data_IF_145658045239
#
_entry.id   IF_145658045239
#
_cell.length_a   1.000
_cell.length_b   1.000
_cell.length_c   1.000
_cell.angle_alpha   90.00
_cell.angle_beta   90.00
_cell.angle_gamma   90.00
#
_symmetry.space_group_name_H-M   'P 1'
#
loop_
_entity.id
_entity.type
_entity.pdbx_description
1 polymer ?
#
# COMPACT_ATOMS: atom_id res chain seq x y z
N UNK A 1 -7.10 -0.57 19.11
CA UNK A 1 -6.47 -1.31 18.12
C UNK A 1 -7.12 -2.53 18.44
N UNK A 2 -7.04 -3.66 17.28
CA UNK A 2 -7.18 -5.31 17.41
C UNK A 2 -6.37 -5.29 18.34
N UNK A 3 -4.98 -5.25 18.61
CA UNK A 3 -3.87 -5.89 19.16
C UNK A 3 -4.44 -5.80 20.43
N UNK A 4 -4.63 -4.26 21.10
CA UNK A 4 -4.82 -3.73 22.08
C UNK A 4 -6.36 -3.96 22.84
N UNK A 5 -7.17 -4.77 22.41
CA UNK A 5 -8.52 -4.73 22.60
C UNK A 5 -8.47 -6.18 22.42
N UNK A 6 -7.38 -7.44 22.60
CA UNK A 6 -8.21 -8.98 21.62
C UNK A 6 -9.10 -9.51 22.89
N UNK A 7 -8.59 -8.74 24.44
CA UNK A 7 -9.08 -10.02 25.68
C UNK A 7 -11.01 -9.45 25.49
N UNK A 8 -11.03 -8.36 25.13
CA UNK A 8 -12.57 -7.75 24.96
C UNK A 8 -13.38 -8.18 23.75
N UNK A 9 -12.49 -8.73 22.90
CA UNK A 9 -12.76 -9.52 21.47
C UNK A 9 -13.05 -10.81 21.77
N UNK A 10 -12.22 -11.41 22.21
CA UNK A 10 -12.33 -12.90 22.61
C UNK A 10 -13.21 -13.15 24.04
N UNK A 11 -13.95 -12.25 24.83
CA UNK A 11 -14.56 -12.52 25.91
C UNK A 11 -16.28 -13.47 25.56
N UNK A 12 -15.87 -14.31 26.76
CA UNK A 12 -17.23 -15.10 25.62
C UNK A 12 -17.59 -15.81 24.83
N UNK A 13 -16.16 -15.75 23.70
CA UNK A 13 -15.88 -16.57 22.99
C UNK A 13 -16.02 -17.82 22.97
N UNK A 14 -15.39 -18.46 24.07
CA UNK A 14 -15.76 -19.81 24.66
C UNK A 14 -17.07 -20.36 25.30
N UNK A 15 -18.21 -19.67 24.78
CA UNK A 15 -19.68 -20.35 25.71
C UNK A 15 -20.55 -19.52 24.14
N UNK A 16 -20.14 -19.06 23.37
CA UNK A 16 -21.23 -18.13 22.31
C UNK A 16 -20.38 -17.93 21.26
N UNK A 17 -21.08 -18.13 20.01
CA UNK A 17 -20.32 -17.76 18.48
C UNK A 17 -20.57 -16.11 18.20
N UNK A 18 -18.89 -15.65 18.22
CA UNK A 18 -18.78 -14.18 18.07
C UNK A 18 -17.94 -14.21 16.87
N UNK A 19 -18.52 -13.08 16.06
CA UNK A 19 -18.06 -12.82 14.60
C UNK A 19 -17.09 -11.53 14.67
N UNK A 20 -15.96 -11.80 14.17
CA UNK A 20 -14.94 -10.12 14.27
C UNK A 20 -15.03 -10.03 12.55
N UNK A 21 -15.92 -9.07 12.35
CA UNK A 21 -15.90 -8.07 11.27
C UNK A 21 -14.48 -7.28 10.68
N UNK A 22 -13.96 -7.38 9.72
CA UNK A 22 -12.97 -6.64 9.03
C UNK A 22 -13.16 -6.35 7.79
N UNK A 23 -12.63 -4.70 7.30
CA UNK A 23 -12.65 -4.54 5.82
C UNK A 23 -11.87 -5.51 5.10
N UNK A 24 -12.17 -5.84 4.10
CA UNK A 24 -11.32 -6.83 3.10
C UNK A 24 -11.10 -8.24 3.34
N UNK A 25 -9.68 -9.30 3.48
CA UNK A 25 -9.67 -10.23 3.86
C UNK A 25 -8.78 -10.45 5.20
N UNK A 26 -9.09 -11.32 6.08
CA UNK A 26 -8.51 -11.26 7.59
C UNK A 26 -7.31 -11.10 7.80
N UNK A 27 -6.35 -11.87 6.52
CA UNK A 27 -5.10 -12.31 6.89
C UNK A 27 -3.76 -11.63 5.34
N UNK A 28 -5.09 -10.38 4.67
CA UNK A 28 -3.96 -9.78 3.04
C UNK A 28 -3.13 -8.84 3.54
N UNK A 29 -3.82 -8.33 4.78
CA UNK A 29 -2.87 -6.94 5.03
C UNK A 29 -2.64 -6.47 6.35
N UNK A 30 -2.40 -7.74 7.21
CA UNK A 30 -3.23 -7.39 8.68
C UNK A 30 -2.07 -7.94 9.80
N UNK A 31 -2.44 -7.65 10.90
CA UNK A 31 -1.88 -8.76 12.30
C UNK A 31 -2.74 -9.33 12.81
N UNK A 32 -3.94 -9.63 12.39
CA UNK A 32 -4.96 -10.67 12.54
C UNK A 32 -4.55 -11.93 13.27
N UNK A 33 -3.51 -12.78 12.52
CA UNK A 33 -3.06 -13.74 12.87
C UNK A 33 -2.72 -13.87 14.38
N UNK A 34 -2.07 -12.58 14.91
CA UNK A 34 -1.96 -12.83 16.65
C UNK A 34 -3.66 -12.99 17.34
N UNK A 35 -4.44 -12.45 16.80
CA UNK A 35 -5.48 -12.74 17.75
C UNK A 35 -6.07 -14.06 17.44
N UNK A 36 -5.46 -14.90 16.14
CA UNK A 36 -5.79 -16.50 15.81
C UNK A 36 -4.73 -17.09 16.94
N UNK A 37 -3.92 -17.16 17.22
CA UNK A 37 -2.79 -17.11 18.10
C UNK A 37 -3.13 -17.15 19.38
N UNK A 38 -3.63 -15.68 19.97
CA UNK A 38 -4.45 -15.63 21.44
C UNK A 38 -5.60 -16.15 21.40
N UNK A 39 -6.00 -17.08 20.23
CA UNK A 39 -7.53 -17.73 20.54
C UNK A 39 -7.00 -18.81 21.02
N UNK A 40 -6.27 -19.30 20.12
CA UNK A 40 -5.92 -20.72 19.82
C UNK A 40 -4.88 -21.61 21.98
N UNK A 41 -4.37 -20.06 21.86
CA UNK A 41 -3.80 -20.31 23.72
C UNK A 41 -4.91 -20.27 24.77
N UNK A 42 -5.83 -19.98 24.41
CA UNK A 42 -7.44 -19.77 25.14
C UNK A 42 -7.62 -20.99 25.02
N UNK A 43 -7.62 -21.93 24.02
CA UNK A 43 -8.56 -23.05 23.62
C UNK A 43 -9.99 -22.78 22.65
N UNK A 44 -10.09 -21.31 22.15
CA UNK A 44 -10.96 -21.28 21.39
C UNK A 44 -10.92 -21.17 19.93
N UNK A 45 -12.33 -22.58 19.80
CA UNK A 45 -11.89 -22.60 18.50
C UNK A 45 -12.49 -21.07 17.08
N UNK A 46 -11.72 -21.36 16.24
CA UNK A 46 -11.20 -19.89 15.33
C UNK A 46 -12.00 -20.64 14.25
N UNK A 47 -12.98 -19.98 13.21
CA UNK A 47 -12.85 -20.15 11.76
C UNK A 47 -12.88 -18.83 11.14
N UNK A 48 -12.00 -18.60 10.11
CA UNK A 48 -11.47 -17.78 9.21
C UNK A 48 -12.69 -17.88 8.02
N UNK A 49 -13.14 -16.94 7.36
CA UNK A 49 -13.81 -16.52 5.97
C UNK A 49 -13.21 -15.64 5.20
N UNK A 50 -13.04 -16.16 4.02
CA UNK A 50 -11.87 -15.10 3.22
C UNK A 50 -12.71 -14.49 2.48
N UNK A 51 -11.76 -13.33 1.82
CA UNK A 51 -12.88 -12.16 1.37
C UNK A 51 -11.59 -11.91 0.33
N UNK A 52 -12.29 -10.64 -0.52
CA UNK A 52 -11.63 -9.95 -1.31
C UNK A 52 -10.66 -8.90 -0.66
N UNK A 53 -9.49 -8.84 -1.53
CA UNK A 53 -7.93 -7.82 -0.66
C UNK A 53 -7.71 -7.29 -1.74
N UNK A 54 -6.81 -6.14 -1.12
CA UNK A 54 -6.37 -4.81 -2.14
C UNK A 54 -4.79 -5.86 -2.74
N UNK A 55 -4.45 -6.96 -2.07
CA UNK A 55 -3.66 -8.20 -2.88
C UNK A 55 -3.66 -8.35 -4.20
N UNK A 56 -4.87 -8.85 -4.33
CA UNK A 56 -5.56 -9.52 -5.24
C UNK A 56 -6.77 -8.52 -5.92
N UNK A 57 -7.23 -7.51 -5.68
CA UNK A 57 -8.14 -6.46 -6.74
C UNK A 57 -7.09 -5.54 -7.24
N UNK A 58 -5.96 -5.40 -6.59
CA UNK A 58 -4.76 -4.51 -7.67
C UNK A 58 -4.74 -5.08 -9.02
N UNK A 59 -4.47 -6.17 -9.36
CA UNK A 59 -5.02 -6.73 -10.94
C UNK A 59 -5.89 -6.01 -11.32
N UNK A 60 -7.01 -5.18 -10.80
CA UNK A 60 -8.05 -4.18 -11.66
C UNK A 60 -6.72 -3.17 -12.60
N UNK A 61 -5.68 -2.95 -12.02
CA UNK A 61 -4.51 -2.20 -12.56
C UNK A 61 -4.65 -2.72 -14.15
N UNK A 62 -4.95 -4.20 -14.47
CA UNK A 62 -4.57 -4.71 -15.49
C UNK A 62 -2.97 -5.49 -15.58
N UNK A 63 -2.11 -5.33 -14.28
CA UNK A 63 -0.96 -5.46 -14.32
C UNK A 63 -1.30 -7.31 -13.51
N UNK A 64 -0.13 -8.23 -14.37
CA UNK A 64 -0.26 -9.78 -13.87
C UNK A 64 -0.07 -9.74 -12.76
N UNK A 65 -0.38 -10.05 -11.86
CA UNK A 65 -0.29 -10.44 -10.16
C UNK A 65 0.86 -11.40 -9.89
N UNK A 66 1.14 -12.14 -10.82
CA UNK A 66 2.33 -13.56 -10.78
C UNK A 66 3.81 -12.51 -10.87
N UNK A 67 3.94 -11.22 -11.23
CA UNK A 67 4.90 -10.26 -11.79
C UNK A 67 5.03 -9.35 -10.44
N UNK A 68 3.93 -9.73 -9.68
CA UNK A 68 4.47 -8.52 -8.10
C UNK A 68 5.09 -9.45 -7.34
N UNK A 69 5.94 -8.58 -6.93
CA UNK A 69 7.27 -9.38 -5.72
C UNK A 69 6.22 -8.79 -4.52
N UNK A 70 7.19 -8.54 -3.48
CA UNK A 70 7.33 -8.54 -2.13
C UNK A 70 6.42 -7.00 -1.59
N UNK A 71 5.52 -7.15 -1.34
CA UNK A 71 4.46 -5.92 -1.41
C UNK A 71 4.85 -5.04 0.54
N UNK A 72 5.02 -3.84 0.57
CA UNK A 72 5.72 -3.20 1.24
C UNK A 72 4.40 -1.79 1.70
N UNK A 73 5.13 -1.55 2.93
CA UNK A 73 3.75 -0.10 3.38
C UNK A 73 5.17 0.96 3.34
N UNK A 74 4.28 2.09 2.97
CA UNK A 74 4.75 3.13 3.16
C UNK A 74 4.38 4.15 4.30
N UNK A 75 4.86 4.28 5.36
CA UNK A 75 4.59 5.11 6.66
C UNK A 75 4.76 6.78 6.30
N UNK A 76 4.12 7.47 7.09
CA UNK A 76 4.33 8.76 6.94
C UNK A 76 5.56 9.24 7.96
N UNK A 77 6.27 9.92 6.78
CA UNK A 77 7.76 11.09 7.90
C UNK A 77 6.98 11.59 8.88
N UNK A 78 7.66 12.17 9.43
CA UNK A 78 7.83 13.12 10.39
C UNK A 78 9.43 13.67 10.63
N UNK A 79 9.20 15.21 11.15
CA UNK A 79 10.80 16.00 11.01
C UNK A 79 11.57 15.05 11.44
N UNK A 80 11.85 14.62 12.47
CA UNK A 80 12.51 13.58 13.26
C UNK A 80 12.86 12.19 12.60
N UNK A 81 11.81 11.40 11.87
CA UNK A 81 11.39 10.31 12.25
C UNK A 81 11.24 9.97 10.17
N UNK A 82 12.02 9.43 9.57
CA UNK A 82 11.84 9.23 7.67
C UNK A 82 12.33 7.56 7.97
N UNK A 83 12.33 6.38 7.97
CA UNK A 83 12.51 5.31 7.65
C UNK A 83 11.90 5.05 6.56
N UNK A 84 13.16 4.14 6.18
CA UNK A 84 13.72 4.20 4.48
C UNK A 84 13.54 2.72 4.15
N UNK A 85 13.26 1.72 5.15
CA UNK A 85 13.05 0.40 5.22
C UNK A 85 12.09 -0.30 4.00
N UNK A 86 11.16 0.39 3.53
CA UNK A 86 10.70 0.10 1.92
C UNK A 86 11.40 -0.25 0.97
N UNK A 87 12.13 0.88 0.92
CA UNK A 87 13.47 1.38 0.12
C UNK A 87 14.20 0.32 -0.14
N UNK A 88 14.94 -0.81 0.35
CA UNK A 88 16.06 -1.58 0.32
C UNK A 88 14.52 -3.08 -0.08
N UNK A 89 13.66 -3.23 0.35
CA UNK A 89 12.27 -4.00 0.17
C UNK A 89 12.10 -3.76 -1.73
N UNK A 90 11.58 -2.49 -1.90
CA UNK A 90 11.64 -2.16 -3.94
C UNK A 90 12.86 -2.89 -4.65
N UNK A 91 14.14 -2.12 -4.02
CA UNK A 91 15.28 -2.97 -4.74
C UNK A 91 15.42 -4.01 -4.93
N UNK A 92 15.49 -5.00 -3.90
CA UNK A 92 14.71 -6.51 -3.95
C UNK A 92 13.78 -6.93 -5.20
N UNK A 93 12.24 -6.44 -5.26
CA UNK A 93 12.08 -6.06 -6.29
C UNK A 93 12.71 -6.01 -7.55
N UNK A 94 12.76 -4.89 -7.81
CA UNK A 94 12.98 -4.24 -9.08
C UNK A 94 14.67 -4.61 -9.46
N UNK A 95 15.48 -5.53 -8.68
CA UNK A 95 16.79 -6.50 -8.89
C UNK A 95 16.36 -7.54 -9.46
N UNK A 96 15.05 -7.83 -9.46
CA UNK A 96 14.70 -9.14 -10.47
C UNK A 96 13.42 -8.65 -11.32
N UNK A 97 13.10 -7.28 -11.51
CA UNK A 97 12.19 -6.84 -12.48
C UNK A 97 10.32 -6.84 -12.30
N UNK A 98 10.46 -7.45 -10.31
CA UNK A 98 9.13 -7.21 -11.00
C UNK A 98 8.14 -6.21 -10.10
N UNK A 99 6.81 -5.99 -9.85
CA UNK A 99 5.88 -4.55 -9.89
C UNK A 99 6.03 -5.25 -8.19
N UNK A 100 6.18 -3.72 -7.54
CA UNK A 100 6.04 -3.36 -6.04
C UNK A 100 4.92 -2.77 -6.27
N UNK A 101 3.65 -3.60 -5.34
CA UNK A 101 2.78 -2.90 -4.53
C UNK A 101 2.72 -2.04 -3.34
N UNK A 102 2.44 -0.91 -2.93
CA UNK A 102 3.19 -0.08 -2.13
C UNK A 102 1.69 0.06 -1.28
N UNK A 103 1.35 -0.47 -0.29
CA UNK A 103 0.14 -0.24 1.08
C UNK A 103 0.70 1.24 1.75
N UNK A 104 -0.34 2.20 1.31
CA UNK A 104 -0.17 3.91 2.37
C UNK A 104 -0.84 3.71 3.65
N UNK A 105 -0.30 4.46 4.49
CA UNK A 105 -0.59 4.64 5.90
C UNK A 105 -1.67 4.93 5.84
N UNK A 106 -2.02 4.54 7.35
CA UNK A 106 -3.63 5.26 7.92
C UNK A 106 -3.66 4.97 9.48
N UNK A 107 -3.62 6.18 9.67
CA UNK A 107 -3.55 6.98 11.40
C UNK A 107 -4.96 7.39 11.30
N UNK A 108 -5.14 6.10 11.79
CA UNK A 108 -6.68 6.38 12.99
C UNK A 108 -6.56 6.29 14.33
N UNK A 109 -7.65 7.22 15.04
CA UNK A 109 -7.58 7.25 16.53
C UNK A 109 -5.82 7.48 17.34
N UNK A 110 -5.23 8.45 17.03
CA UNK A 110 -3.93 8.09 17.30
C UNK A 110 -3.72 9.48 18.16
N UNK A 111 -3.09 9.61 19.13
CA UNK A 111 -3.43 11.03 20.21
C UNK A 111 -2.14 11.21 20.03
N UNK A 112 -1.88 12.80 20.19
CA UNK A 112 -1.09 13.57 19.87
C UNK A 112 -0.24 13.71 20.97
N UNK A 113 1.45 13.57 20.50
CA UNK A 113 2.62 13.38 21.71
C UNK A 113 2.05 14.00 22.60
N UNK A 114 1.72 15.50 22.72
CA UNK A 114 1.29 16.49 24.40
C UNK A 114 0.04 15.70 24.84
N UNK A 115 -1.00 15.24 24.26
CA UNK A 115 -2.29 14.35 24.91
C UNK A 115 -2.12 13.43 24.99
N UNK A 116 -1.15 12.29 24.47
CA UNK A 116 -0.21 11.01 25.33
C UNK A 116 0.51 11.58 26.60
N UNK A 117 1.40 12.68 26.58
CA UNK A 117 1.91 12.79 28.26
C UNK A 117 1.50 13.53 29.27
N UNK A 118 -0.04 14.00 29.07
CA UNK A 118 -0.78 14.45 29.94
C UNK A 118 -2.07 13.35 30.25
N UNK A 119 -1.80 12.11 29.79
CA UNK A 119 -3.21 11.22 29.95
C UNK A 119 -4.35 11.60 29.44
N UNK A 120 -4.58 12.20 28.50
CA UNK A 120 -5.94 12.73 28.02
C UNK A 120 -6.37 12.08 26.66
N UNK A 121 -7.28 11.47 26.63
CA UNK A 121 -7.78 10.68 25.53
C UNK A 121 -8.11 11.34 24.67
N UNK A 122 -7.96 12.36 23.85
CA UNK A 122 -8.30 13.33 22.74
C UNK A 122 -7.10 12.77 21.38
N UNK A 123 -8.02 12.55 20.93
CA UNK A 123 -7.48 11.69 19.43
C UNK A 123 -7.64 12.59 18.28
N UNK A 124 -6.44 12.68 17.45
CA UNK A 124 -6.41 13.57 16.01
C UNK A 124 -7.69 12.71 15.03
N UNK A 125 -8.07 13.64 14.24
CA UNK A 125 -8.60 13.66 13.12
C UNK A 125 -8.29 11.92 12.10
N UNK A 126 -8.23 11.19 11.89
CA UNK A 126 -7.90 10.33 10.57
C UNK A 126 -7.24 11.09 9.67
N UNK A 127 -5.96 10.74 9.83
CA UNK A 127 -4.96 11.07 7.94
C UNK A 127 -4.81 9.67 7.11
N UNK A 128 -5.10 9.55 5.91
CA UNK A 128 -4.67 8.59 4.64
C UNK A 128 -3.83 9.10 4.24
N UNK A 129 -2.59 8.28 3.88
CA UNK A 129 -1.38 8.56 2.90
C UNK A 129 -2.13 8.69 1.54
N UNK A 130 -1.74 9.97 0.74
CA UNK A 130 -1.83 9.96 -0.70
C UNK A 130 -1.11 9.31 -1.52
N UNK A 131 -1.32 8.85 -2.91
CA UNK A 131 -0.74 8.88 -3.97
C UNK A 131 0.16 9.84 -3.65
N UNK A 132 0.29 10.84 -4.19
CA UNK A 132 0.97 12.40 -4.28
C UNK A 132 2.01 12.13 -2.87
N UNK A 133 1.84 11.88 -1.60
CA UNK A 133 2.52 11.90 -1.15
C UNK A 133 3.46 10.81 -0.67
N UNK A 134 3.21 9.61 -0.86
CA UNK A 134 4.17 7.94 -1.04
C UNK A 134 4.73 8.45 -1.91
N UNK A 135 4.63 9.36 -3.44
CA UNK A 135 5.06 9.92 -4.48
C UNK A 135 6.53 10.57 -4.00
N UNK A 136 6.36 11.64 -3.22
CA UNK A 136 7.17 12.65 -2.79
C UNK A 136 7.74 11.78 -1.73
N UNK A 137 7.71 11.26 -0.64
CA UNK A 137 8.28 10.33 0.45
C UNK A 137 9.23 9.68 -0.56
N UNK A 138 8.68 8.77 -1.75
CA UNK A 138 9.57 8.23 -2.61
C UNK A 138 10.97 8.91 -2.94
N UNK A 139 10.69 10.05 -3.98
CA UNK A 139 11.93 10.72 -4.28
C UNK A 139 12.97 11.32 -2.87
N UNK A 140 12.07 12.21 -2.17
CA UNK A 140 12.71 11.67 -1.05
C UNK A 140 14.07 11.00 -0.74
N UNK A 141 13.02 9.95 -0.52
CA UNK A 141 14.87 9.08 -0.18
C UNK A 141 15.43 8.56 -0.69
N UNK A 142 15.20 8.62 -2.63
CA UNK A 142 15.91 8.26 -3.40
C UNK A 142 17.07 9.23 -3.49
N UNK A 143 16.60 10.57 -3.41
CA UNK A 143 17.39 12.18 -3.55
C UNK A 143 18.74 11.72 -2.71
N UNK A 144 18.39 11.06 -0.91
CA UNK A 144 18.89 10.68 0.00
C UNK A 144 20.39 9.63 -0.18
N UNK A 145 19.24 8.65 -0.72
CA UNK A 145 20.29 7.38 -0.78
C UNK A 145 21.52 7.16 -2.46
N UNK A 146 20.82 7.80 -3.15
CA UNK A 146 21.18 7.95 -4.52
C UNK A 146 22.01 6.52 -5.38
N UNK A 147 20.89 5.48 -4.96
CA UNK A 147 21.12 4.04 -5.47
C UNK A 147 20.63 3.83 -6.31
N UNK A 148 19.69 4.51 -7.30
CA UNK A 148 19.05 4.59 -8.71
C UNK A 148 18.06 3.39 -8.35
N UNK A 149 17.57 2.61 -7.56
CA UNK A 149 16.82 1.51 -6.96
C UNK A 149 15.16 2.78 -8.40
N UNK A 150 15.30 3.64 -7.72
CA UNK A 150 14.08 4.18 -8.82
C UNK A 150 14.04 5.71 -9.06
N UNK A 151 13.35 5.99 -10.00
CA UNK A 151 14.12 8.04 -10.36
C UNK A 151 12.41 8.77 -10.58
N UNK A 152 12.29 10.44 -10.80
CA UNK A 152 11.62 10.97 -11.12
C UNK A 152 10.81 10.37 -12.39
N UNK A 153 11.63 9.72 -13.26
CA UNK A 153 10.95 9.15 -14.70
C UNK A 153 10.29 7.98 -14.17
N UNK A 154 10.51 6.90 -13.45
CA UNK A 154 9.95 5.60 -13.11
C UNK A 154 8.49 5.84 -13.17
N UNK A 155 7.94 4.63 -13.86
CA UNK A 155 6.16 4.58 -14.13
C UNK A 155 5.75 3.95 -12.59
N UNK A 156 4.53 4.73 -12.36
CA UNK A 156 3.67 4.15 -11.54
C UNK A 156 2.67 4.23 -11.55
N UNK A 157 1.70 3.07 -10.79
CA UNK A 157 0.12 3.57 -11.00
C UNK A 157 -0.50 4.01 -9.79
N UNK A 158 -0.87 5.26 -9.13
CA UNK A 158 -1.63 5.65 -8.42
C UNK A 158 -3.12 5.07 -8.44
N UNK A 159 -3.35 4.39 -7.57
CA UNK A 159 -4.89 3.77 -7.26
C UNK A 159 -5.37 4.01 -5.86
N UNK A 160 -6.72 4.56 -6.47
CA UNK A 160 -8.10 4.84 -5.84
C UNK A 160 -9.29 4.26 -5.48
N UNK A 161 -9.62 3.63 -4.20
CA UNK A 161 -10.81 2.90 -3.71
C UNK A 161 -11.20 1.99 -4.84
N UNK A 162 -9.72 1.27 -4.76
CA UNK A 162 -10.30 -0.22 -5.67
C UNK A 162 -12.13 -0.92 -5.28
N UNK A 163 -12.33 -1.57 -6.38
CA UNK A 163 -13.17 -2.31 -5.71
C UNK A 163 -14.87 -1.68 -5.72
N UNK A 164 -14.45 -0.28 -5.61
CA UNK A 164 -15.86 1.00 -5.10
C UNK A 164 -16.42 1.68 -6.99
N UNK A 165 -17.52 1.73 -7.15
CA UNK A 165 -17.90 2.38 -8.16
C UNK A 165 -17.15 3.77 -8.96
N UNK A 166 -16.75 4.30 -8.18
CA UNK A 166 -15.88 5.74 -8.40
C UNK A 166 -14.36 5.36 -8.11
N UNK A 167 -13.89 3.78 -8.25
CA UNK A 167 -12.12 3.64 -8.37
C UNK A 167 -11.83 4.40 -9.75
N UNK A 168 -10.37 4.92 -9.40
CA UNK A 168 -9.37 5.69 -10.00
C UNK A 168 -8.04 4.90 -10.19
N UNK A 169 -7.44 4.87 -11.27
CA UNK A 169 -6.48 4.93 -11.56
C UNK A 169 -5.22 6.70 -12.12
N UNK A 170 -4.49 6.45 -11.98
CA UNK A 170 -3.24 7.16 -12.56
C UNK A 170 -2.17 6.35 -12.91
N UNK A 171 -1.93 6.76 -14.16
CA UNK A 171 -0.07 6.30 -14.78
C UNK A 171 0.46 6.97 -15.06
N UNK A 172 1.67 7.30 -14.53
CA UNK A 172 2.62 7.85 -14.69
C UNK A 172 4.48 7.66 -14.26
N UNK A 173 4.96 9.19 -14.49
CA UNK A 173 6.46 9.23 -13.66
C UNK A 173 5.77 9.42 -12.29
N UNK A 174 6.94 8.95 -11.47
CA UNK A 174 7.11 9.28 -10.22
C UNK A 174 6.60 10.48 -9.58
N UNK A 175 7.52 11.62 -10.57
CA UNK A 175 7.35 12.93 -10.25
C UNK A 175 5.72 13.39 -11.22
N UNK A 176 5.14 13.21 -11.74
CA UNK A 176 3.88 13.50 -12.44
C UNK A 176 2.83 12.68 -11.16
N UNK A 177 2.90 11.67 -10.37
CA UNK A 177 2.35 11.44 -9.51
C UNK A 177 2.02 12.46 -8.02
N UNK A 178 3.44 12.93 -8.02
CA UNK A 178 3.47 13.53 -6.67
C UNK A 178 2.61 14.76 -6.66
N UNK A 179 2.13 15.08 -7.98
CA UNK A 179 0.93 16.29 -8.04
C UNK A 179 -0.18 15.99 -8.69
N UNK A 180 -0.79 14.44 -8.43
CA UNK A 180 -2.16 13.84 -9.04
C UNK A 180 -3.00 14.00 -7.77
N UNK A 181 -4.51 14.23 -7.83
CA UNK A 181 -5.83 14.09 -6.86
C UNK A 181 -6.29 13.00 -7.38
N UNK A 182 -6.26 12.11 -6.40
CA UNK A 182 -7.16 10.55 -6.90
C UNK A 182 -8.31 10.52 -5.84
N UNK A 183 -8.92 11.91 -5.64
CA UNK A 183 -9.99 12.07 -4.57
C UNK A 183 -9.78 11.24 -3.05
N UNK A 184 -10.86 10.89 -2.57
CA UNK A 184 -10.59 10.06 -1.60
C UNK A 184 -9.94 9.27 -0.87
N UNK A 185 -9.65 8.41 0.02
CA UNK A 185 -9.13 7.31 0.56
C UNK A 185 -9.95 6.21 0.11
N UNK A 186 -9.59 5.01 0.16
CA UNK A 186 -8.29 4.40 0.35
C UNK A 186 -7.11 4.72 -1.01
N UNK A 187 -5.94 4.87 -0.58
CA UNK A 187 -4.88 5.11 -1.78
C UNK A 187 -4.11 3.94 -1.62
N UNK A 188 -3.52 3.49 -2.61
CA UNK A 188 -2.29 2.56 -3.35
C UNK A 188 -1.83 2.79 -3.91
N UNK A 189 -0.45 2.36 -4.07
CA UNK A 189 0.42 2.54 -5.53
C UNK A 189 1.25 1.85 -5.93
N UNK A 190 1.62 1.20 -7.53
CA UNK A 190 2.00 0.49 -7.52
C UNK A 190 3.72 0.99 -8.15
N UNK A 191 4.68 0.53 -8.08
CA UNK A 191 5.70 0.83 -8.60
C UNK A 191 6.31 -0.19 -9.78
N UNK A 192 6.24 0.48 -11.01
CA UNK A 192 6.18 -0.86 -12.48
C UNK A 192 7.74 -1.55 -12.56
N UNK A 193 7.82 -2.80 -12.52
CA UNK A 193 8.64 -3.48 -12.34
C UNK A 193 9.11 -3.78 -14.53
N UNK A 194 10.12 -3.89 -14.29
CA UNK A 194 10.91 -3.90 -15.71
C UNK A 194 10.50 -5.16 -17.06
N UNK A 195 9.56 -6.10 -15.83
CA UNK A 195 8.73 -7.51 -17.17
C UNK A 195 7.61 -6.99 -17.30
N UNK A 196 7.34 -6.03 -17.26
CA UNK A 196 6.06 -5.39 -17.93
C UNK A 196 5.84 -6.13 -19.24
N UNK A 197 4.66 -6.75 -19.67
CA UNK A 197 4.19 -7.03 -21.08
C UNK A 197 3.59 -5.97 -21.92
N UNK A 198 3.96 -6.31 -23.16
CA UNK A 198 3.33 -5.10 -23.62
C UNK A 198 1.83 -4.81 -23.67
N UNK A 199 0.84 -5.67 -23.68
CA UNK A 199 -0.40 -5.91 -23.52
C UNK A 199 -0.76 -5.04 -21.92
N UNK A 200 0.49 -5.23 -20.56
CA UNK A 200 0.17 -4.43 -19.91
C UNK A 200 0.24 -3.18 -20.00
N UNK A 201 1.33 -2.77 -20.78
CA UNK A 201 1.30 -1.33 -21.25
C UNK A 201 0.46 -0.78 -21.90
N UNK A 202 -0.75 -1.35 -23.32
CA UNK A 202 -1.55 -0.84 -24.00
C UNK A 202 -2.69 -0.32 -22.59
N UNK A 203 -2.65 -0.95 -21.82
CA UNK A 203 -3.95 -1.12 -20.93
C UNK A 203 -3.21 -0.14 -19.59
N UNK A 204 -2.22 0.42 -19.35
CA UNK A 204 -2.36 1.32 -18.17
C UNK A 204 -1.94 2.35 -18.90
N UNK A 205 -1.64 2.59 -20.43
CA UNK A 205 -1.76 3.92 -20.72
C UNK A 205 -2.52 4.40 -20.98
N UNK A 206 -4.18 3.79 -20.90
CA UNK A 206 -4.86 4.49 -21.37
C UNK A 206 -5.68 5.59 -19.45
N UNK A 207 -4.64 5.21 -18.65
CA UNK A 207 -5.13 5.65 -17.53
C UNK A 207 -3.26 7.16 -17.50
N UNK A 208 -2.81 7.29 -18.27
CA UNK A 208 -1.43 7.96 -18.52
C UNK A 208 -1.46 9.37 -17.54
N UNK A 209 -1.30 9.88 -16.67
CA UNK A 209 -1.55 11.23 -16.85
C UNK A 209 -0.79 12.02 -18.19
N UNK A 210 0.11 11.94 -18.50
CA UNK A 210 0.63 12.47 -20.00
C UNK A 210 1.27 11.42 -20.72
N UNK A 211 0.45 11.05 -21.98
CA UNK A 211 1.04 9.54 -22.66
C UNK A 211 2.35 10.03 -24.07
N UNK A 212 2.75 11.29 -23.54
CA UNK A 212 4.02 11.44 -24.05
C UNK A 212 5.41 11.01 -23.12
N UNK A 213 5.00 11.90 -22.30
CA UNK A 213 6.25 11.04 -21.24
C UNK A 213 6.34 10.02 -20.30
N UNK A 214 4.50 9.04 -20.65
CA UNK A 214 4.69 8.00 -20.20
C UNK A 214 5.48 6.99 -21.07
N UNK A 215 5.14 7.46 -22.73
CA UNK A 215 5.72 6.45 -23.63
C UNK A 215 7.70 6.61 -23.49
N UNK A 216 8.16 7.84 -23.17
CA UNK A 216 9.17 8.17 -23.55
C UNK A 216 9.85 7.53 -22.37
N UNK A 217 9.46 6.83 -21.31
CA UNK A 217 9.85 6.75 -19.78
C UNK A 217 9.24 4.94 -19.68
N UNK A 218 9.04 4.75 -21.12
CA UNK A 218 8.75 3.13 -21.06
C UNK A 218 9.48 3.05 -22.00
N UNK A 219 9.71 3.31 -23.09
CA UNK A 219 10.65 3.12 -23.62
C UNK A 219 12.35 3.11 -23.37
N UNK A 220 12.92 4.03 -22.43
CA UNK A 220 13.65 3.99 -21.42
C UNK A 220 14.01 3.13 -20.77
N UNK A 221 12.89 2.57 -19.98
CA UNK A 221 13.19 1.47 -18.97
C UNK A 221 12.59 -0.12 -19.06
N UNK A 222 11.76 -0.13 -20.10
CA UNK A 222 11.24 -1.42 -20.32
C UNK A 222 11.40 -2.00 -21.78
N UNK A 223 11.60 -1.03 -22.73
CA UNK A 223 11.90 -1.72 -24.60
C UNK A 223 13.57 -2.32 -24.80
N UNK A 224 14.04 -2.34 -23.57
CA UNK A 224 15.28 -3.07 -23.56
C UNK A 224 15.04 -4.72 -22.82
N UNK A 225 14.44 -5.59 -23.74
CA UNK A 225 14.83 -7.27 -23.55
C UNK A 225 13.82 -7.94 -24.65
N UNK A 226 14.40 -7.65 -26.34
CA UNK A 226 14.61 -8.66 -26.90
C UNK A 226 15.78 -9.43 -27.09
#
# INVERSE_FOLDING_TARGET
MVESASDEILDGADKTDVAFLVVGDPFGATTHTDLVLRAEELSIPTKSIPNASILNAIGATGLQLYNFGQTVSMVFFTETWKPASFYDRIRENTSIGLHTLLLLDIKVKEQSLENMARGRKIYEPPRYMTVSQCAQQMLEIEEEKQESVYSEDSLAIGCARIGADDQQFACGTLRELCDVDLGPPLHSLVLLGKRAHELEKDYIKKFAVNQETFEKSWNKYHERSR
#
